data_IF_782812133253
#
_entry.id   IF_782812133253
#
_cell.length_a   1.000
_cell.length_b   1.000
_cell.length_c   1.000
_cell.angle_alpha   90.00
_cell.angle_beta   90.00
_cell.angle_gamma   90.00
#
_symmetry.space_group_name_H-M   'P 1'
#
loop_
_entity.id
_entity.type
_entity.pdbx_description
1 polymer ?
#
# COMPACT_ATOMS: atom_id res chain seq x y z
N UNK A 1 5.72 14.68 23.07
CA UNK A 1 4.95 15.06 21.75
C UNK A 1 5.27 13.58 20.77
N UNK A 2 6.02 13.48 20.63
CA UNK A 2 6.71 12.22 19.52
C UNK A 2 5.91 10.77 20.01
N UNK A 3 5.99 10.46 21.58
CA UNK A 3 5.86 9.20 22.10
C UNK A 3 3.93 9.23 21.72
N UNK A 4 3.38 9.95 21.83
CA UNK A 4 2.14 9.91 21.65
C UNK A 4 1.67 10.00 20.11
N UNK A 5 2.05 10.51 18.73
CA UNK A 5 1.96 10.42 17.94
C UNK A 5 2.10 8.97 16.95
N UNK A 6 3.71 8.53 17.59
CA UNK A 6 3.73 6.55 17.34
C UNK A 6 3.04 6.05 17.73
N UNK A 7 2.43 6.44 19.15
CA UNK A 7 1.10 5.74 19.79
C UNK A 7 0.23 5.66 18.70
N UNK A 8 -0.36 6.63 18.43
CA UNK A 8 -1.65 7.00 17.82
C UNK A 8 -1.18 5.94 16.29
N UNK A 9 0.09 6.27 15.60
CA UNK A 9 0.09 5.40 14.44
C UNK A 9 0.26 4.36 14.31
N UNK A 10 0.52 3.66 15.50
CA UNK A 10 0.39 1.92 15.87
C UNK A 10 -1.09 1.72 15.69
N UNK A 11 -1.29 2.58 16.56
CA UNK A 11 -3.25 1.94 16.84
C UNK A 11 -4.00 2.13 15.60
N UNK A 12 -3.63 3.38 14.62
CA UNK A 12 -4.37 3.61 13.24
C UNK A 12 -3.78 1.99 12.69
N UNK A 13 -2.65 1.99 12.26
CA UNK A 13 -2.23 0.79 11.51
C UNK A 13 -2.84 -0.52 12.07
N UNK A 14 -2.94 -1.12 13.59
CA UNK A 14 -3.79 -1.70 13.54
C UNK A 14 -5.28 -1.57 13.23
N UNK A 15 -5.61 -0.68 13.62
CA UNK A 15 -7.10 -0.57 13.13
C UNK A 15 -7.30 -1.19 12.12
N UNK A 16 -6.40 -0.39 10.82
CA UNK A 16 -6.32 -0.81 9.48
C UNK A 16 -6.29 -1.79 9.13
N UNK A 17 -5.12 -2.58 9.45
CA UNK A 17 -4.84 -4.30 9.54
C UNK A 17 -6.11 -5.23 9.55
N UNK A 18 -6.47 -5.08 11.15
CA UNK A 18 -7.93 -5.09 11.66
C UNK A 18 -9.30 -5.69 10.60
N UNK A 19 -9.19 -4.54 9.85
CA UNK A 19 -10.44 -3.89 9.26
C UNK A 19 -10.48 -4.62 8.13
N UNK A 20 -8.92 -4.68 7.55
CA UNK A 20 -8.89 -5.42 5.83
C UNK A 20 -8.86 -6.76 6.15
N UNK A 21 -8.25 -7.59 7.54
CA UNK A 21 -8.13 -9.03 7.81
C UNK A 21 -9.57 -9.31 7.89
N UNK A 22 -10.80 -8.65 8.20
CA UNK A 22 -12.32 -8.77 8.36
C UNK A 22 -13.07 -9.12 7.14
N UNK A 23 -12.03 -8.26 5.95
CA UNK A 23 -12.95 -8.40 4.71
C UNK A 23 -12.05 -9.37 4.33
N UNK A 24 -11.09 -10.25 4.35
CA UNK A 24 -10.54 -10.98 3.96
C UNK A 24 -10.80 -12.34 3.25
N UNK A 25 -10.46 -13.23 2.52
CA UNK A 25 -10.79 -14.31 2.49
C UNK A 25 -10.77 -15.78 3.47
N UNK A 26 -11.47 -16.80 3.46
CA UNK A 26 -11.15 -17.56 4.58
C UNK A 26 -10.17 -17.98 4.41
N UNK A 27 -9.07 -18.29 5.66
CA UNK A 27 -7.79 -18.51 5.82
C UNK A 27 -6.62 -17.52 5.74
N UNK A 28 -7.14 -16.08 4.86
CA UNK A 28 -6.02 -15.20 4.59
C UNK A 28 -5.80 -14.09 6.10
N UNK A 29 -7.05 -14.16 6.66
CA UNK A 29 -6.97 -12.96 7.44
C UNK A 29 -5.69 -12.29 8.27
N UNK A 30 -4.36 -13.72 8.74
CA UNK A 30 -3.61 -13.20 9.43
C UNK A 30 -2.31 -12.71 8.06
N UNK A 31 -2.74 -13.13 6.95
CA UNK A 31 -1.30 -12.88 6.06
C UNK A 31 -2.25 -11.31 5.48
N UNK A 32 -3.02 -10.90 5.33
CA UNK A 32 -3.51 -9.59 4.83
C UNK A 32 -3.49 -8.67 6.30
N UNK A 33 -3.53 -9.29 7.60
CA UNK A 33 -3.41 -8.05 8.57
C UNK A 33 -1.64 -7.90 8.77
N UNK A 34 -1.11 -8.50 8.44
CA UNK A 34 0.22 -8.49 8.53
C UNK A 34 1.06 -7.45 7.29
N UNK A 35 0.64 -7.83 5.99
CA UNK A 35 0.77 -7.10 5.03
C UNK A 35 0.31 -5.51 5.11
N UNK A 36 -0.75 -5.06 5.72
CA UNK A 36 -1.37 -3.98 6.08
C UNK A 36 0.07 -2.71 7.31
N UNK A 37 0.00 -4.26 8.32
CA UNK A 37 1.33 -3.79 9.29
C UNK A 37 3.03 -2.92 8.50
N UNK A 38 3.10 -3.92 7.54
CA UNK A 38 4.22 -4.06 6.32
C UNK A 38 4.03 -2.90 6.02
N UNK A 39 3.30 -2.35 4.91
CA UNK A 39 3.11 -1.55 4.05
C UNK A 39 2.89 -0.17 4.75
N UNK A 40 2.04 0.01 5.90
CA UNK A 40 2.45 1.30 6.36
C UNK A 40 3.44 1.74 7.43
N UNK A 41 4.48 0.42 7.77
CA UNK A 41 5.39 0.77 9.00
C UNK A 41 6.14 2.02 8.62
N UNK A 42 6.73 2.47 7.51
CA UNK A 42 7.46 3.28 7.30
C UNK A 42 6.53 4.46 6.68
N UNK A 43 5.86 4.69 6.88
CA UNK A 43 4.52 5.94 6.41
C UNK A 43 4.72 6.88 6.89
N UNK A 44 4.96 8.29 7.24
CA UNK A 44 5.17 9.31 8.02
C UNK A 44 4.04 9.67 8.76
N UNK A 45 3.80 9.84 9.83
CA UNK A 45 2.18 9.67 10.68
C UNK A 45 1.75 10.49 10.44
N UNK A 46 2.18 12.25 9.87
CA UNK A 46 1.11 13.18 9.35
C UNK A 46 -0.49 12.46 7.88
N UNK A 47 0.84 11.17 7.24
CA UNK A 47 -0.14 10.52 6.18
C UNK A 47 -0.63 9.75 6.85
N UNK A 48 -1.19 9.24 7.68
CA UNK A 48 -1.35 7.98 8.37
C UNK A 48 -2.37 8.73 9.50
N UNK A 49 -2.40 9.69 10.17
CA UNK A 49 -3.18 9.91 10.79
C UNK A 49 -3.99 11.34 10.11
N UNK A 50 -3.70 11.89 8.90
CA UNK A 50 -4.51 12.29 8.31
C UNK A 50 -5.85 11.51 7.65
N UNK A 51 -5.53 9.97 7.13
CA UNK A 51 -6.56 9.48 6.80
C UNK A 51 -7.28 8.19 7.78
N UNK A 52 -8.51 7.35 7.94
CA UNK A 52 -9.36 6.97 8.39
C UNK A 52 -8.55 5.05 7.99
N UNK A 53 -9.09 4.83 8.95
CA UNK A 53 -8.47 3.47 9.30
C UNK A 53 -8.92 2.33 7.87
N UNK A 54 -10.24 2.66 7.94
CA UNK A 54 -11.63 2.08 7.09
C UNK A 54 -10.46 1.91 5.24
N UNK A 55 -10.48 3.64 5.10
CA UNK A 55 -9.80 4.15 3.61
C UNK A 55 -7.99 3.63 3.85
N UNK A 56 -7.39 3.33 4.98
CA UNK A 56 -6.42 2.59 4.60
C UNK A 56 -6.51 1.18 4.15
N UNK A 57 -7.02 0.86 4.94
CA UNK A 57 -8.17 -0.99 5.04
C UNK A 57 -7.71 -1.44 2.97
N UNK A 58 -8.53 -0.11 2.89
CA UNK A 58 -9.32 -0.83 1.59
C UNK A 58 -8.10 -0.21 0.30
N UNK A 59 -7.72 0.73 0.78
CA UNK A 59 -6.09 0.74 -0.39
C UNK A 59 -5.28 -0.65 0.14
N UNK A 60 -4.99 -0.60 0.79
CA UNK A 60 -3.92 -1.70 1.54
C UNK A 60 -4.59 -2.93 0.45
N UNK A 61 -5.92 -3.39 0.78
CA UNK A 61 -6.62 -4.32 -0.03
C UNK A 61 -6.71 -4.13 -1.84
N UNK A 62 -6.78 -3.01 -1.91
CA UNK A 62 -6.66 -2.93 -3.37
C UNK A 62 -5.24 -3.28 -4.27
N UNK A 63 -3.94 -2.83 -3.64
CA UNK A 63 -2.84 -3.34 -3.77
C UNK A 63 -2.90 -4.70 -3.48
N UNK A 64 -2.97 -5.03 -2.63
CA UNK A 64 -3.42 -6.71 -2.28
C UNK A 64 -3.86 -7.82 -3.99
N UNK A 65 -5.15 -7.04 -3.55
CA UNK A 65 -5.62 -8.30 -4.95
C UNK A 65 -4.91 -7.24 -6.11
N UNK A 66 -4.36 -6.31 -6.44
CA UNK A 66 -3.96 -6.39 -7.83
C UNK A 66 -2.74 -7.03 -7.36
N UNK A 67 -1.76 -7.58 -6.30
CA UNK A 67 -0.67 -8.00 -6.50
C UNK A 67 -0.77 -9.48 -6.73
N UNK A 68 -2.20 -9.46 -6.45
CA UNK A 68 -2.20 -11.43 -6.52
C UNK A 68 -2.50 -11.70 -8.34
N UNK A 69 -2.23 -10.66 -8.91
CA UNK A 69 -2.85 -11.25 -10.35
C UNK A 69 -1.72 -11.11 -11.38
N UNK A 70 -0.14 -10.35 -10.82
CA UNK A 70 0.99 -10.14 -11.11
C UNK A 70 1.55 -11.64 -11.79
N UNK A 71 1.96 -11.73 -13.17
CA UNK A 71 2.56 -12.71 -13.63
C UNK A 71 4.09 -12.82 -13.20
N UNK A 72 4.79 -13.83 -13.37
CA UNK A 72 6.27 -14.21 -12.95
C UNK A 72 7.14 -13.28 -13.72
N UNK A 73 8.24 -12.89 -13.29
CA UNK A 73 9.44 -11.89 -13.68
C UNK A 73 8.98 -10.90 -14.37
N UNK A 74 7.51 -10.02 -14.25
CA UNK A 74 6.86 -9.43 -15.06
C UNK A 74 6.35 -8.06 -13.65
N UNK A 75 7.10 -7.13 -13.77
CA UNK A 75 6.13 -5.97 -12.85
C UNK A 75 5.02 -5.36 -13.85
N UNK A 76 4.02 -5.15 -12.47
CA UNK A 76 2.70 -4.95 -12.55
C UNK A 76 2.52 -3.53 -12.36
N UNK A 77 1.65 -2.88 -12.84
CA UNK A 77 1.39 -1.35 -13.12
C UNK A 77 0.38 -1.16 -13.55
N UNK A 78 -0.63 -0.22 -12.85
CA UNK A 78 -1.42 0.39 -12.70
C UNK A 78 -1.59 1.89 -12.59
N UNK A 79 -2.23 2.83 -13.36
CA UNK A 79 -2.45 4.36 -13.10
C UNK A 79 -4.26 4.76 -13.20
N UNK A 80 -4.96 4.61 -12.25
CA UNK A 80 -6.21 4.53 -11.48
C UNK A 80 -6.87 6.04 -10.69
N UNK A 81 -7.87 6.30 -10.90
CA UNK A 81 -8.86 7.00 -9.32
C UNK A 81 -9.39 6.23 -8.83
N UNK A 82 -9.28 6.00 -7.55
CA UNK A 82 -10.21 5.07 -6.45
C UNK A 82 -11.52 5.73 -6.53
N UNK A 83 -12.68 5.14 -7.47
CA UNK A 83 -13.71 5.34 -6.92
C UNK A 83 -13.69 3.87 -7.44
N UNK A 84 -15.60 3.58 -5.99
CA UNK A 84 -16.24 2.55 -6.11
C UNK A 84 -15.00 1.01 -5.20
N UNK A 85 -13.95 0.96 -4.96
CA UNK A 85 -13.05 -0.27 -4.24
C UNK A 85 -13.12 -0.08 -2.92
N UNK A 86 -14.12 0.70 -2.42
CA UNK A 86 -14.23 0.41 -1.12
C UNK A 86 -13.27 1.83 -0.13
N UNK A 87 -12.58 2.36 -0.76
CA UNK A 87 -11.74 3.27 -0.80
C UNK A 87 -11.41 4.50 -1.66
N UNK A 88 -11.46 5.78 -1.15
CA UNK A 88 -11.55 7.21 -1.88
C UNK A 88 -9.97 7.78 -1.92
N UNK A 89 -9.07 8.60 -2.81
CA UNK A 89 -8.29 9.54 -2.70
C UNK A 89 -8.91 10.82 -3.47
N UNK A 90 -8.34 12.00 -3.19
CA UNK A 90 -8.18 13.59 -3.80
C UNK A 90 -7.40 13.17 -5.45
N UNK A 91 -6.42 12.33 -4.99
CA UNK A 91 -5.32 11.88 -6.35
C UNK A 91 -5.37 10.93 -7.00
N UNK A 92 -4.55 10.79 -7.73
CA UNK A 92 -4.55 9.52 -9.05
C UNK A 92 -3.50 9.03 -8.67
N UNK A 93 -3.84 7.50 -8.63
CA UNK A 93 -2.58 6.36 -7.79
C UNK A 93 -1.94 6.01 -9.09
N UNK A 94 -1.01 5.49 -8.39
CA UNK A 94 0.10 4.92 -9.14
C UNK A 94 0.27 3.80 -8.62
N UNK A 95 0.59 2.29 -8.72
CA UNK A 95 0.65 1.47 -8.27
C UNK A 95 1.57 0.30 -9.19
N UNK A 96 2.89 0.20 -8.60
CA UNK A 96 3.79 -0.45 -9.40
C UNK A 96 4.55 -2.01 -8.40
N UNK A 97 4.15 -3.03 -8.99
CA UNK A 97 4.73 -4.15 -8.36
C UNK A 97 5.46 -5.12 -8.79
N UNK A 98 6.98 -4.96 -8.93
CA UNK A 98 8.11 -5.78 -9.54
C UNK A 98 8.99 -6.27 -8.15
N UNK A 99 10.01 -6.96 -8.59
CA UNK A 99 11.15 -7.36 -7.88
C UNK A 99 12.08 -6.05 -7.25
N UNK A 100 12.32 -6.49 -6.25
CA UNK A 100 13.54 -5.38 -5.79
C UNK A 100 14.64 -5.00 -6.06
N UNK A 101 14.58 -3.59 -5.90
CA UNK A 101 16.09 -3.50 -7.53
C UNK A 101 16.38 -1.84 -6.60
N UNK A 102 18.09 -1.25 -7.34
CA UNK A 102 18.28 -0.31 -6.38
C UNK A 102 17.89 0.61 -7.98
N UNK A 103 17.55 1.77 -7.36
CA UNK A 103 16.87 2.89 -7.72
C UNK A 103 15.37 3.01 -8.07
N UNK A 104 14.71 2.24 -7.68
CA UNK A 104 13.05 1.77 -8.69
C UNK A 104 12.48 3.21 -8.03
N UNK A 105 12.18 3.29 -6.22
CA UNK A 105 11.51 4.50 -6.17
C UNK A 105 11.81 5.86 -6.77
N UNK A 106 13.41 6.12 -6.54
CA UNK A 106 14.34 7.90 -7.09
C UNK A 106 13.77 7.88 -8.79
N UNK A 107 13.85 6.76 -9.53
CA UNK A 107 13.42 6.74 -10.64
C UNK A 107 12.42 6.98 -11.25
N UNK A 108 11.37 6.47 -10.55
CA UNK A 108 9.73 6.93 -11.04
C UNK A 108 9.30 8.05 -9.90
N UNK A 109 10.11 8.65 -9.25
CA UNK A 109 9.84 9.94 -8.78
C UNK A 109 10.43 10.94 -9.27
N UNK A 110 11.77 10.83 -9.95
CA UNK A 110 12.29 11.29 -11.35
C UNK A 110 11.41 11.55 -12.75
N UNK A 111 10.97 10.35 -12.81
CA UNK A 111 10.36 10.45 -13.90
C UNK A 111 8.96 11.21 -14.15
N UNK A 112 8.21 10.86 -12.83
CA UNK A 112 6.91 11.94 -12.36
C UNK A 112 7.31 13.64 -12.31
N UNK A 113 8.80 13.77 -11.99
CA UNK A 113 9.08 15.04 -11.74
C UNK A 113 9.73 15.76 -13.24
N UNK A 114 9.62 15.04 -13.93
CA UNK A 114 10.32 15.51 -15.36
C UNK A 114 8.49 15.45 -16.33
N UNK A 115 7.75 15.05 -15.80
CA UNK A 115 6.04 14.98 -16.57
C UNK A 115 5.52 16.24 -15.71
N UNK A 116 5.89 16.49 -14.84
CA UNK A 116 5.49 17.72 -13.82
C UNK A 116 4.13 17.40 -12.82
N UNK A 117 4.21 16.24 -12.66
CA UNK A 117 3.18 15.59 -11.63
C UNK A 117 3.77 15.65 -10.57
N UNK A 118 2.78 16.31 -9.54
CA UNK A 118 3.17 16.35 -7.88
C UNK A 118 3.00 15.04 -7.59
N UNK A 119 4.23 14.39 -6.57
CA UNK A 119 3.80 13.15 -5.57
C UNK A 119 3.69 13.59 -4.93
N UNK A 120 2.26 13.38 -3.82
CA UNK A 120 1.52 14.13 -2.91
C UNK A 120 1.95 13.13 -1.57
N UNK A 121 2.05 11.42 -1.77
CA UNK A 121 3.04 10.23 -0.83
C UNK A 121 3.27 9.11 -1.77
N UNK A 122 3.90 9.10 -1.29
CA UNK A 122 4.83 7.34 -1.37
C UNK A 122 5.02 6.73 -0.60
N UNK A 123 4.28 5.44 -1.28
CA UNK A 123 4.78 4.13 -0.46
C UNK A 123 5.33 3.44 -0.52
N UNK A 124 6.59 3.00 -0.21
CA UNK A 124 7.66 1.40 -0.65
C UNK A 124 7.85 0.71 -0.25
N UNK A 125 7.07 -0.18 -0.01
CA UNK A 125 7.38 -1.47 1.27
C UNK A 125 8.02 -2.57 0.61
N UNK A 126 8.96 -3.17 1.15
CA UNK A 126 9.73 -4.15 0.33
C UNK A 126 9.22 -5.62 1.29
N UNK A 127 8.67 -6.08 0.93
CA UNK A 127 7.68 -7.36 0.98
C UNK A 127 8.03 -8.50 0.76
N UNK A 128 8.67 -9.59 1.72
CA UNK A 128 8.55 -11.23 1.58
C UNK A 128 7.45 -11.70 0.79
N UNK A 129 7.54 -12.39 0.06
CA UNK A 129 5.98 -13.06 -0.57
C UNK A 129 6.82 -14.45 -1.00
N UNK A 130 5.65 -15.23 -0.87
CA UNK A 130 5.83 -16.68 -1.91
C UNK A 130 5.05 -17.11 -2.44
N UNK A 131 5.24 -16.89 -3.89
CA UNK A 131 4.06 -17.17 -5.16
C UNK A 131 4.58 -18.38 -5.85
N UNK A 132 3.68 -18.94 -6.51
CA UNK A 132 3.35 -20.35 -7.59
C UNK A 132 4.33 -20.07 -8.51
N UNK A 133 4.26 -21.31 -9.56
CA UNK A 133 4.14 -21.04 -11.16
C UNK A 133 3.32 -20.60 -11.66
N UNK A 134 2.22 -19.85 -11.28
CA UNK A 134 1.57 -19.47 -12.18
C UNK A 134 1.65 -17.65 -12.14
N UNK A 135 2.15 -17.15 -10.64
CA UNK A 135 2.38 -16.20 -10.54
C UNK A 135 2.13 -15.68 -9.16
#
# INVERSE_FOLDING_TARGET
MLITEERQTAEQIEKAAALAGERAESGRRAEIERFVAQMYANVPPDDLLGDTPENLAGAALALWRFAQERPPEVPSLRLYKPADEGWASPYSIIEIINDDRPFLLDSVVAELHRRRALVHLAIHPVVAVRRDEAG
#
